data_IF_265739181747
#
_entry.id   IF_265739181747
#
_cell.length_a   1.000
_cell.length_b   1.000
_cell.length_c   1.000
_cell.angle_alpha   90.00
_cell.angle_beta   90.00
_cell.angle_gamma   90.00
#
_symmetry.space_group_name_H-M   'P 1'
#
loop_
_entity.id
_entity.type
_entity.pdbx_description
1 polymer ?
#
# COMPACT_ATOMS: atom_id res chain seq x y z
N UNK A 1 13.17 11.97 -25.62
CA UNK A 1 12.21 13.07 -24.95
C UNK A 1 11.38 12.03 -23.82
N UNK A 2 11.74 12.46 -22.65
CA UNK A 2 10.64 11.56 -21.92
C UNK A 2 9.25 11.82 -22.19
N UNK A 3 8.50 11.03 -21.86
CA UNK A 3 7.00 11.36 -22.35
C UNK A 3 6.39 12.39 -20.92
N UNK A 4 5.69 13.53 -21.82
CA UNK A 4 5.00 14.53 -21.18
C UNK A 4 4.16 13.80 -19.79
N UNK A 5 4.42 13.81 -18.85
CA UNK A 5 3.24 14.08 -17.94
C UNK A 5 1.76 14.33 -17.81
N UNK A 6 1.47 12.71 -17.66
CA UNK A 6 -0.07 12.64 -18.17
C UNK A 6 -1.60 13.63 -17.02
N UNK A 7 -0.68 13.52 -15.69
CA UNK A 7 -2.09 13.86 -14.99
C UNK A 7 -1.55 14.78 -13.48
N UNK A 8 -0.05 14.15 -13.36
CA UNK A 8 0.84 15.11 -12.41
C UNK A 8 1.74 16.51 -12.84
N UNK A 9 1.47 17.15 -12.52
CA UNK A 9 2.18 18.86 -12.65
C UNK A 9 3.55 18.22 -12.52
N UNK A 10 4.65 19.16 -13.13
CA UNK A 10 5.44 18.57 -13.15
C UNK A 10 6.71 19.02 -11.70
N UNK A 11 5.99 19.97 -10.93
CA UNK A 11 5.70 20.28 -9.73
C UNK A 11 5.57 19.11 -8.52
N UNK A 12 4.37 18.35 -8.73
CA UNK A 12 4.35 17.58 -8.19
C UNK A 12 5.57 15.95 -8.23
N UNK A 13 5.95 15.86 -9.65
CA UNK A 13 6.93 14.97 -9.61
C UNK A 13 8.49 15.79 -8.95
N UNK A 14 8.91 16.41 -9.22
CA UNK A 14 9.75 17.18 -8.60
C UNK A 14 10.10 16.93 -7.31
N UNK A 15 8.31 17.19 -6.89
CA UNK A 15 8.19 17.03 -5.33
C UNK A 15 7.97 15.74 -4.67
N UNK A 16 8.15 14.39 -5.50
CA UNK A 16 8.02 12.84 -4.91
C UNK A 16 9.20 13.00 -5.35
N UNK A 17 9.88 12.89 -6.24
CA UNK A 17 11.74 12.77 -6.46
C UNK A 17 12.76 13.80 -5.33
N UNK A 18 12.18 14.90 -4.94
CA UNK A 18 13.37 15.34 -3.73
C UNK A 18 12.74 15.06 -2.38
N UNK A 19 11.50 14.71 -2.15
CA UNK A 19 10.38 14.59 -0.88
C UNK A 19 10.26 13.69 -0.57
N UNK A 20 9.75 12.87 -1.44
CA UNK A 20 9.55 10.99 -1.30
C UNK A 20 8.50 10.51 -1.72
N UNK A 21 7.13 12.25 -1.81
CA UNK A 21 5.99 11.77 -1.59
C UNK A 21 5.28 12.63 -2.23
N UNK A 22 3.52 12.62 -2.77
CA UNK A 22 2.97 13.90 -3.19
C UNK A 22 1.63 13.54 -3.02
N UNK A 23 0.62 14.80 -2.19
CA UNK A 23 -0.73 14.36 -1.96
C UNK A 23 -1.17 15.65 -1.35
N UNK A 24 -2.85 15.71 -1.48
CA UNK A 24 -3.85 15.34 -1.97
C UNK A 24 -4.11 15.00 -3.35
N UNK A 25 -4.03 13.74 -3.67
CA UNK A 25 -4.67 13.83 -5.14
C UNK A 25 -5.96 12.88 -5.75
N UNK A 26 -6.82 13.58 -5.89
CA UNK A 26 -8.52 13.50 -6.06
C UNK A 26 -8.55 12.32 -7.15
N UNK A 27 -8.97 11.18 -7.46
CA UNK A 27 -8.95 9.86 -7.96
C UNK A 27 -10.33 9.50 -8.02
N UNK A 28 -11.24 9.20 -7.35
CA UNK A 28 -12.69 8.85 -7.05
C UNK A 28 -13.65 9.77 -6.79
N UNK A 29 -15.15 9.45 -7.35
CA UNK A 29 -15.85 10.44 -6.87
C UNK A 29 -16.46 9.70 -5.81
N UNK A 30 -17.58 10.77 -5.47
CA UNK A 30 -18.16 10.06 -3.95
C UNK A 30 -19.02 9.12 -4.48
N UNK A 31 -19.24 8.80 -5.45
CA UNK A 31 -20.01 7.87 -5.61
C UNK A 31 -19.21 6.22 -5.58
N UNK A 32 -18.52 6.20 -6.28
CA UNK A 32 -16.93 5.18 -6.51
C UNK A 32 -16.60 4.85 -4.60
N UNK A 33 -16.39 6.33 -4.41
CA UNK A 33 -16.17 6.02 -2.96
C UNK A 33 -16.98 5.39 -2.14
N UNK A 34 -18.24 5.55 -1.61
CA UNK A 34 -19.70 5.31 -1.58
C UNK A 34 -19.69 3.56 -1.71
N UNK A 35 -19.76 3.38 -3.19
CA UNK A 35 -19.31 1.63 -3.32
C UNK A 35 -18.32 0.94 -2.53
N UNK A 36 -17.25 1.40 -2.97
CA UNK A 36 -16.10 0.91 -2.05
C UNK A 36 -16.41 0.57 -0.84
N UNK A 37 -16.49 1.85 -0.36
CA UNK A 37 -17.08 1.14 0.60
C UNK A 37 -17.83 0.14 1.36
N UNK A 38 -19.32 0.15 0.70
CA UNK A 38 -20.36 -0.69 1.12
C UNK A 38 -20.03 -1.65 0.41
N UNK A 39 -19.05 -1.61 -0.19
CA UNK A 39 -18.38 -3.39 -0.44
C UNK A 39 -17.58 -4.31 0.32
N UNK A 40 -16.93 -3.31 0.78
CA UNK A 40 -16.62 -3.75 2.18
C UNK A 40 -17.03 -4.13 3.01
N UNK A 41 -17.71 -2.87 3.48
CA UNK A 41 -18.94 -3.25 4.80
C UNK A 41 -19.72 -4.53 4.67
N UNK A 42 -20.34 -4.87 3.25
CA UNK A 42 -21.38 -6.06 2.97
C UNK A 42 -20.26 -7.31 3.19
N UNK A 43 -19.18 -7.47 2.62
CA UNK A 43 -18.52 -8.38 3.14
C UNK A 43 -18.79 -8.77 4.74
N UNK A 44 -17.94 -7.65 5.50
CA UNK A 44 -17.77 -8.00 6.40
C UNK A 44 -18.78 -8.43 7.34
N UNK A 45 -19.96 -8.04 6.86
CA UNK A 45 -21.12 -7.86 7.25
C UNK A 45 -21.69 -9.67 6.88
N UNK A 46 -21.50 -9.80 5.85
CA UNK A 46 -21.79 -11.73 5.32
C UNK A 46 -21.03 -12.27 6.01
N UNK A 47 -19.79 -12.17 6.93
CA UNK A 47 -19.11 -13.24 7.48
C UNK A 47 -19.06 -12.81 8.68
N UNK A 48 -20.18 -12.24 9.23
CA UNK A 48 -20.06 -11.59 10.58
C UNK A 48 -18.85 -11.43 11.38
N UNK A 49 -17.65 -10.83 10.64
CA UNK A 49 -16.45 -10.51 11.21
C UNK A 49 -15.91 -9.34 10.59
N UNK A 50 -14.89 -8.34 11.00
CA UNK A 50 -13.89 -7.71 10.24
C UNK A 50 -13.31 -8.34 9.42
N UNK A 51 -12.30 -7.58 8.19
CA UNK A 51 -11.65 -8.18 7.31
C UNK A 51 -10.31 -7.90 8.37
N UNK A 52 -10.09 -9.64 7.80
CA UNK A 52 -8.87 -9.30 8.97
C UNK A 52 -7.54 -10.39 8.40
N UNK A 53 -6.35 -10.48 9.11
CA UNK A 53 -5.46 -11.91 8.50
C UNK A 53 -5.05 -11.59 7.04
N UNK A 54 -4.85 -12.97 6.32
CA UNK A 54 -4.94 -12.80 5.24
C UNK A 54 -5.53 -12.20 4.16
N UNK A 55 -6.87 -11.72 3.87
CA UNK A 55 -8.06 -11.64 3.66
C UNK A 55 -7.45 -9.73 3.49
N UNK A 56 -6.69 -9.35 4.28
CA UNK A 56 -5.84 -7.64 4.44
C UNK A 56 -5.01 -7.67 2.97
N UNK A 57 -4.08 -8.91 2.42
CA UNK A 57 -2.87 -8.83 1.69
C UNK A 57 -3.49 -9.41 0.39
N UNK A 58 -2.50 -8.61 -0.49
CA UNK A 58 -3.46 -9.38 -1.81
C UNK A 58 -4.60 -9.16 -2.45
N UNK A 59 -5.41 -8.57 -1.67
CA UNK A 59 -6.80 -8.51 -1.93
C UNK A 59 -7.83 -8.21 -3.01
N UNK A 60 -7.31 -8.09 -4.02
CA UNK A 60 -6.96 -7.44 -5.49
C UNK A 60 -7.59 -8.83 -5.73
N UNK A 61 -7.11 -9.88 -5.34
CA UNK A 61 -7.26 -11.60 -5.66
C UNK A 61 -8.52 -11.89 -5.35
N UNK A 62 -8.95 -11.70 -4.21
CA UNK A 62 -10.28 -11.81 -3.55
C UNK A 62 -11.65 -11.35 -4.11
N UNK A 63 -11.39 -9.53 -3.91
CA UNK A 63 -12.48 -8.92 -4.28
C UNK A 63 -12.26 -7.73 -5.97
N UNK A 64 -13.21 -8.43 -6.77
CA UNK A 64 -12.91 -7.84 -8.19
C UNK A 64 -13.07 -6.39 -7.86
N UNK A 65 -13.60 -5.85 -7.12
CA UNK A 65 -13.83 -4.20 -6.70
C UNK A 65 -12.55 -3.81 -6.52
N UNK A 66 -11.43 -4.58 -5.68
CA UNK A 66 -10.30 -3.69 -5.65
C UNK A 66 -8.92 -4.09 -6.41
N UNK A 67 -9.64 -5.50 -7.59
CA UNK A 67 -8.93 -5.41 -8.67
C UNK A 67 -9.09 -4.04 -9.65
N UNK A 68 -10.36 -3.58 -9.57
CA UNK A 68 -10.64 -2.74 -10.81
C UNK A 68 -10.14 -1.23 -9.51
N UNK A 69 -9.83 -0.81 -7.97
CA UNK A 69 -9.44 -0.04 -7.91
C UNK A 69 -8.14 0.30 -8.50
N UNK A 70 -6.99 -0.77 -8.39
CA UNK A 70 -5.87 -1.31 -8.75
C UNK A 70 -5.47 -0.71 -10.29
N UNK A 71 -6.74 -0.76 -11.00
CA UNK A 71 -6.54 -0.59 -12.67
C UNK A 71 -7.19 0.73 -13.11
N UNK A 72 -7.63 1.61 -12.03
CA UNK A 72 -8.27 2.76 -12.20
C UNK A 72 -7.46 3.91 -12.81
N UNK A 73 -8.00 4.13 -14.37
CA UNK A 73 -6.58 4.93 -15.16
C UNK A 73 -6.45 6.34 -14.35
N UNK A 74 -6.99 7.19 -13.45
CA UNK A 74 -6.33 8.07 -12.80
C UNK A 74 -5.42 7.61 -12.34
N UNK A 75 -5.42 6.50 -11.50
CA UNK A 75 -4.25 5.99 -10.55
C UNK A 75 -3.14 5.22 -10.95
N UNK A 76 -3.19 4.73 -12.21
CA UNK A 76 -2.45 3.99 -13.12
C UNK A 76 -1.69 5.71 -13.74
N UNK A 77 -2.46 6.41 -14.24
CA UNK A 77 -1.61 6.99 -15.06
C UNK A 77 -0.98 8.83 -14.33
N UNK A 78 -1.15 8.79 -13.00
CA UNK A 78 -0.09 8.88 -11.94
C UNK A 78 1.00 8.21 -11.50
N UNK A 79 0.72 6.91 -11.69
CA UNK A 79 1.90 5.72 -11.17
C UNK A 79 2.87 6.11 -12.40
N UNK A 80 2.24 6.50 -13.65
CA UNK A 80 3.11 6.13 -14.67
C UNK A 80 3.86 7.35 -14.93
N UNK A 81 3.71 8.60 -14.69
CA UNK A 81 4.21 9.73 -14.50
C UNK A 81 5.55 9.83 -13.45
N UNK A 82 5.33 8.81 -12.46
CA UNK A 82 6.49 8.71 -11.61
C UNK A 82 7.65 7.49 -12.26
N UNK A 83 7.09 6.37 -12.50
CA UNK A 83 7.72 4.78 -13.04
C UNK A 83 7.69 4.49 -14.14
N UNK A 84 6.77 5.41 -15.17
CA UNK A 84 7.33 4.79 -16.58
C UNK A 84 5.81 3.46 -16.87
N UNK A 85 5.44 3.67 -18.10
CA UNK A 85 4.37 2.60 -18.87
C UNK A 85 4.02 1.33 -18.33
N UNK A 86 4.92 0.45 -18.14
CA UNK A 86 5.35 -1.12 -17.93
C UNK A 86 4.84 -1.19 -16.16
N UNK A 87 3.88 -1.53 -15.83
CA UNK A 87 3.28 -1.46 -14.56
C UNK A 87 2.97 -2.64 -14.01
N UNK A 88 3.50 -3.04 -12.50
CA UNK A 88 2.66 -4.43 -12.04
C UNK A 88 2.46 -3.56 -10.88
N UNK A 89 1.59 -4.34 -10.40
CA UNK A 89 1.03 -4.20 -8.70
C UNK A 89 1.47 -5.35 -8.21
N UNK A 90 2.24 -5.23 -7.28
CA UNK A 90 2.72 -6.06 -6.22
C UNK A 90 1.58 -6.95 -5.13
N UNK A 91 1.27 -5.85 -4.36
CA UNK A 91 0.83 -6.13 -3.10
C UNK A 91 -0.90 -4.65 -3.21
N UNK A 92 -1.66 -5.45 -2.55
CA UNK A 92 -2.49 -4.39 -2.32
C UNK A 92 -3.19 -4.62 -0.48
N UNK A 93 -3.28 -3.77 0.20
CA UNK A 93 -3.28 -4.36 1.40
C UNK A 93 -4.55 -2.78 2.15
N UNK A 94 -4.86 -3.06 3.17
CA UNK A 94 -6.35 -2.80 3.67
C UNK A 94 -5.81 -2.07 5.27
N UNK A 95 -5.68 -1.06 5.31
CA UNK A 95 -4.89 -0.37 6.68
C UNK A 95 -6.41 -0.10 7.44
N UNK A 96 -7.08 -0.89 8.16
CA UNK A 96 -8.85 -0.21 8.76
C UNK A 96 -8.32 0.03 10.14
N UNK A 97 -8.75 1.25 10.82
CA UNK A 97 -8.61 1.63 12.14
C UNK A 97 -9.58 2.03 12.82
N UNK A 98 -10.68 0.83 13.41
CA UNK A 98 -12.26 1.26 13.97
C UNK A 98 -11.88 2.62 14.77
N UNK A 99 -12.98 3.29 15.04
CA UNK A 99 -13.39 4.72 15.44
C UNK A 99 -13.12 4.39 17.04
N UNK A 100 -12.28 5.22 17.39
CA UNK A 100 -11.61 5.35 18.94
C UNK A 100 -10.87 4.11 19.18
N UNK A 101 -10.20 3.77 18.34
CA UNK A 101 -8.99 2.65 18.22
C UNK A 101 -7.34 3.16 18.51
N UNK A 102 -6.70 2.38 19.58
CA UNK A 102 -5.18 2.65 19.79
C UNK A 102 -4.79 2.18 18.72
N UNK A 103 -5.11 1.46 17.78
CA UNK A 103 -4.31 0.83 16.63
C UNK A 103 -3.41 1.89 15.74
N UNK A 104 -2.48 1.65 15.80
CA UNK A 104 -1.06 2.60 15.23
C UNK A 104 -0.50 1.53 13.77
N UNK A 105 0.57 2.63 13.49
CA UNK A 105 1.45 2.43 12.72
C UNK A 105 3.06 2.90 12.78
N UNK A 106 3.82 2.63 13.27
CA UNK A 106 5.37 2.90 13.70
C UNK A 106 5.87 3.34 12.51
N UNK A 107 7.20 4.51 12.73
CA UNK A 107 7.92 4.97 12.00
C UNK A 107 8.44 4.03 11.09
N UNK A 108 8.51 3.68 9.75
CA UNK A 108 9.00 2.53 9.03
C UNK A 108 9.31 2.90 8.08
N UNK A 109 10.73 1.98 6.54
CA UNK A 109 10.14 2.21 6.04
C UNK A 109 9.82 0.96 4.99
N UNK A 110 8.91 1.09 3.94
CA UNK A 110 8.00 0.06 3.26
C UNK A 110 9.12 -0.73 2.51
N UNK A 111 10.30 -1.14 1.80
CA UNK A 111 11.25 -1.55 1.15
C UNK A 111 11.97 -2.66 1.72
N UNK A 112 12.29 -2.07 3.74
CA UNK A 112 13.36 -3.02 4.23
C UNK A 112 12.65 -4.76 4.28
N UNK A 113 11.32 -4.73 3.85
CA UNK A 113 11.05 -6.48 3.95
C UNK A 113 10.26 -6.83 2.98
N UNK A 114 10.18 -6.22 2.19
CA UNK A 114 9.99 -6.56 0.73
C UNK A 114 10.58 -7.89 -0.28
N UNK A 115 12.28 -7.15 -0.01
CA UNK A 115 12.96 -8.28 -0.92
C UNK A 115 13.21 -8.13 -2.42
N UNK A 116 12.68 -6.41 -2.96
CA UNK A 116 12.16 -6.16 -4.20
C UNK A 116 13.87 -5.67 -4.59
N UNK A 117 14.09 -5.46 -5.64
CA UNK A 117 15.54 -5.04 -6.07
C UNK A 117 15.66 -3.67 -6.27
N UNK A 118 14.78 -2.88 -6.48
CA UNK A 118 14.31 -1.39 -7.17
C UNK A 118 13.78 -0.61 -5.70
N UNK A 119 14.31 0.93 -5.65
CA UNK A 119 13.49 1.49 -5.00
C UNK A 119 12.81 2.06 -6.25
N UNK A 120 12.35 2.14 -7.08
CA UNK A 120 11.34 2.53 -8.35
C UNK A 120 9.82 1.83 -7.85
N UNK A 121 9.70 2.03 -7.15
CA UNK A 121 8.15 1.49 -6.55
C UNK A 121 7.56 2.96 -5.73
N UNK A 122 6.26 2.48 -6.29
CA UNK A 122 4.88 3.83 -5.77
C UNK A 122 4.36 3.02 -5.12
N UNK A 123 4.06 3.20 -3.32
CA UNK A 123 3.04 2.85 -3.01
C UNK A 123 2.14 4.17 -2.79
N UNK A 124 0.50 3.60 -3.42
CA UNK A 124 -0.33 4.34 -3.18
C UNK A 124 -1.30 4.09 -2.19
N UNK A 125 -1.61 5.28 -1.08
CA UNK A 125 -2.66 4.74 -0.57
C UNK A 125 -3.82 5.58 -0.31
N UNK A 126 -4.71 5.11 -0.72
CA UNK A 126 -6.35 5.69 -0.90
C UNK A 126 -7.29 5.53 -0.27
N UNK A 127 -7.65 6.70 0.54
CA UNK A 127 -8.70 6.85 1.17
C UNK A 127 -10.08 6.35 1.10
N UNK A 128 -11.02 5.62 1.50
CA UNK A 128 -12.01 5.17 1.35
C UNK A 128 -13.31 5.80 3.02
N UNK A 129 -12.24 6.37 3.40
CA UNK A 129 -13.29 7.50 4.88
C UNK A 129 -12.32 8.60 4.65
N UNK A 130 -12.56 9.50 5.94
CA UNK A 130 -11.59 10.58 6.09
C UNK A 130 -10.55 9.89 6.69
N UNK A 131 -9.76 10.73 6.60
CA UNK A 131 -7.81 10.21 6.67
C UNK A 131 -7.51 11.81 7.23
N UNK A 132 -7.86 12.12 8.48
CA UNK A 132 -7.48 13.24 9.26
C UNK A 132 -6.34 13.45 10.68
N UNK A 133 -6.01 14.28 10.76
CA UNK A 133 -5.32 13.89 12.39
C UNK A 133 -5.88 13.63 13.19
N UNK A 134 -7.51 13.43 13.42
CA UNK A 134 -8.14 12.90 14.70
C UNK A 134 -8.45 11.52 14.25
N UNK A 135 -8.42 11.07 13.28
CA UNK A 135 -8.41 9.65 12.52
C UNK A 135 -7.46 9.11 12.46
N UNK A 136 -6.41 9.76 12.55
CA UNK A 136 -4.57 8.88 12.07
C UNK A 136 -4.50 9.27 10.80
N UNK A 137 -4.24 9.87 10.54
CA UNK A 137 -3.94 10.15 8.64
C UNK A 137 -2.32 9.63 8.81
N UNK A 138 -1.55 9.72 7.46
CA UNK A 138 -0.33 9.15 7.51
C UNK A 138 0.62 10.35 7.77
N UNK A 139 1.83 10.14 8.24
CA UNK A 139 2.54 11.26 8.38
C UNK A 139 4.08 10.56 7.64
N UNK A 140 4.38 11.72 7.01
CA UNK A 140 6.39 11.17 6.51
C UNK A 140 6.88 12.26 7.38
N UNK A 141 8.24 11.49 6.95
CA UNK A 141 9.61 12.34 7.05
C UNK A 141 10.00 12.42 5.74
N UNK A 142 9.97 13.96 4.75
CA UNK A 142 10.43 14.13 3.60
C UNK A 142 12.04 13.86 3.87
N UNK A 143 11.90 13.42 2.49
CA UNK A 143 13.63 12.91 1.85
C UNK A 143 14.40 12.08 2.30
N UNK A 144 13.49 11.26 3.74
CA UNK A 144 14.36 9.80 4.11
C UNK A 144 14.35 8.63 3.24
N UNK A 145 13.79 8.61 1.88
CA UNK A 145 13.94 7.69 0.96
C UNK A 145 15.18 8.28 0.35
N UNK A 146 15.84 8.99 0.08
CA UNK A 146 17.48 9.48 -0.10
C UNK A 146 18.75 8.45 0.78
N UNK A 147 19.17 8.05 -0.18
CA UNK A 147 20.42 7.88 0.44
C UNK A 147 20.20 5.62 0.89
N UNK A 148 20.57 5.61 2.23
CA UNK A 148 20.44 3.67 2.26
C UNK A 148 19.29 4.21 3.87
N UNK A 149 18.76 2.64 3.30
CA UNK A 149 17.49 1.97 4.60
C UNK A 149 18.24 2.38 5.86
N UNK A 150 17.28 3.36 6.37
CA UNK A 150 17.34 3.72 8.12
C UNK A 150 17.48 2.23 8.89
N UNK A 151 18.10 2.50 9.87
CA UNK A 151 18.45 1.17 10.67
C UNK A 151 17.07 0.53 11.04
N UNK A 152 16.65 -0.61 11.50
CA UNK A 152 15.47 -1.20 11.67
C UNK A 152 15.20 -1.69 12.93
N UNK A 153 14.81 -2.23 13.80
CA UNK A 153 14.36 -3.12 14.63
C UNK A 153 12.87 -3.79 14.48
N UNK A 154 12.58 -4.88 14.84
CA UNK A 154 11.57 -5.47 15.07
C UNK A 154 10.94 -5.23 17.02
N UNK A 155 10.20 -4.33 16.94
CA UNK A 155 9.12 -3.94 17.54
C UNK A 155 7.70 -4.32 17.75
N UNK A 156 7.44 -5.63 18.82
CA UNK A 156 6.80 -6.52 19.34
C UNK A 156 5.29 -5.58 20.16
N UNK A 157 5.53 -4.21 19.71
CA UNK A 157 4.00 -3.21 20.33
C UNK A 157 2.57 -3.53 19.48
N UNK A 158 1.73 -3.93 21.16
CA UNK A 158 0.44 -4.27 21.10
C UNK A 158 -0.33 -2.73 20.12
N UNK A 159 -1.02 -3.03 19.01
CA UNK A 159 -1.92 -2.27 18.69
C UNK A 159 -1.17 -2.01 16.95
N UNK A 160 0.19 -2.17 16.73
CA UNK A 160 0.88 -2.05 15.63
C UNK A 160 0.88 -2.94 14.73
N UNK A 161 0.00 -2.14 13.49
CA UNK A 161 -0.58 -2.51 12.83
C UNK A 161 0.62 -3.56 11.91
N UNK A 162 1.52 -3.06 11.73
CA UNK A 162 3.32 -3.99 11.01
C UNK A 162 2.97 -5.46 11.07
N UNK A 163 3.41 -5.80 10.09
CA UNK A 163 3.36 -7.12 10.00
C UNK A 163 4.54 -8.07 11.26
N UNK A 164 5.60 -7.33 11.16
CA UNK A 164 6.92 -7.81 12.12
C UNK A 164 7.13 -6.93 13.18
N UNK A 165 5.94 -5.55 13.47
CA UNK A 165 6.18 -4.49 14.18
C UNK A 165 7.15 -3.83 13.96
N UNK A 166 7.69 -3.75 13.07
CA UNK A 166 9.01 -2.98 12.51
C UNK A 166 8.88 -1.51 12.77
N UNK A 167 10.25 -1.47 13.31
CA UNK A 167 9.99 0.31 13.50
C UNK A 167 11.58 0.94 13.05
N UNK A 168 11.66 1.90 12.82
CA UNK A 168 13.17 2.55 12.44
C UNK A 168 13.73 2.90 14.01
N UNK A 169 15.10 2.33 13.75
CA UNK A 169 15.88 2.67 14.95
C UNK A 169 16.94 3.81 15.04
N UNK A 170 15.88 4.99 14.75
CA UNK A 170 16.50 6.24 14.50
C UNK A 170 15.56 7.55 15.68
N UNK A 171 15.72 8.39 16.19
CA UNK A 171 14.88 9.54 16.80
C UNK A 171 14.29 10.51 15.03
N UNK A 172 12.98 10.11 15.37
CA UNK A 172 12.10 11.10 14.62
C UNK A 172 12.28 12.71 15.33
N UNK A 173 12.38 13.28 14.84
CA UNK A 173 12.11 15.10 15.01
C UNK A 173 10.97 15.00 14.61
N UNK A 174 9.80 15.14 15.01
CA UNK A 174 8.74 15.29 14.93
C UNK A 174 8.09 16.93 14.36
N UNK A 175 9.01 17.90 14.79
CA UNK A 175 8.51 19.11 13.68
C UNK A 175 9.52 19.46 12.21
N UNK A 176 10.18 18.21 12.00
CA UNK A 176 10.38 17.90 10.57
C UNK A 176 9.48 16.97 9.88
N UNK A 177 7.99 16.51 10.52
CA UNK A 177 7.41 15.74 9.98
C UNK A 177 6.17 16.64 8.87
N UNK A 178 5.73 15.59 7.96
CA UNK A 178 4.55 16.15 7.44
C UNK A 178 3.29 15.10 7.86
N UNK A 179 1.97 16.08 8.03
CA UNK A 179 0.80 15.62 8.07
C UNK A 179 0.27 14.90 6.65
N UNK A 180 -0.38 13.81 6.11
CA UNK A 180 -0.95 13.77 5.25
C UNK A 180 -2.58 13.83 4.83
N UNK A 181 -3.26 14.69 5.48
CA UNK A 181 -4.44 14.42 5.70
C UNK A 181 -5.17 14.14 4.14
N UNK A 182 -6.34 13.27 3.74
CA UNK A 182 -7.25 12.77 3.09
C UNK A 182 -8.25 12.62 2.89
N UNK A 183 -9.60 13.66 2.27
CA UNK A 183 -10.74 13.09 1.71
C UNK A 183 -11.35 11.76 0.89
N UNK A 184 -12.23 11.11 1.49
CA UNK A 184 -12.52 10.26 0.55
C UNK A 184 -12.55 10.32 -0.72
N UNK A 185 -11.92 9.42 -1.28
CA UNK A 185 -11.48 9.08 -2.76
C UNK A 185 -9.80 10.06 -3.39
N UNK A 186 -9.10 10.53 -2.44
CA UNK A 186 -8.21 10.73 -2.84
C UNK A 186 -6.84 10.10 -2.24
N UNK A 187 -6.13 9.80 -2.89
CA UNK A 187 -4.94 9.63 -2.44
C UNK A 187 -4.00 10.33 -2.46
N UNK A 188 -2.51 9.74 -1.76
CA UNK A 188 -1.33 9.83 -1.48
C UNK A 188 -0.28 8.96 -2.41
N UNK A 189 0.73 9.38 -3.06
CA UNK A 189 2.05 8.25 -3.70
C UNK A 189 3.27 8.71 -2.53
N UNK A 190 3.69 7.37 -2.45
CA UNK A 190 5.39 8.07 -1.75
C UNK A 190 5.94 6.65 -2.05
N UNK A 191 7.20 6.90 -1.95
CA UNK A 191 8.26 6.06 -2.61
C UNK A 191 8.43 4.99 -0.98
N UNK A 192 8.87 3.74 -1.77
CA UNK A 192 8.76 2.56 -0.16
C UNK A 192 9.97 3.12 0.43
N UNK A 193 10.64 3.76 0.30
CA UNK A 193 12.18 3.80 1.02
C UNK A 193 11.57 5.37 2.04
N UNK A 194 10.49 6.16 1.66
CA UNK A 194 10.06 6.91 2.78
C UNK A 194 9.67 6.57 4.12
N UNK A 195 10.27 7.16 4.88
CA UNK A 195 9.65 6.72 6.55
C UNK A 195 8.92 7.58 6.82
N UNK A 196 7.73 6.39 7.30
CA UNK A 196 6.25 6.97 7.53
C UNK A 196 5.70 6.38 8.69
N UNK A 197 4.90 6.85 9.65
CA UNK A 197 3.76 6.45 10.42
C UNK A 197 2.42 6.93 10.20
N UNK A 198 1.85 6.51 11.47
CA UNK A 198 0.09 7.05 11.13
C UNK A 198 -0.34 6.53 12.41
N UNK A 199 -0.90 7.76 13.69
CA UNK A 199 -1.74 7.88 14.86
C UNK A 199 -2.60 7.05 14.97
N UNK A 200 -3.00 6.64 16.30
CA UNK A 200 -4.78 6.37 16.40
C UNK A 200 -5.38 6.99 16.01
N UNK A 201 -6.59 6.07 15.90
CA UNK A 201 -7.97 6.59 15.19
C UNK A 201 -8.73 7.33 16.57
N UNK A 202 -8.74 8.50 16.92
CA UNK A 202 -9.77 9.36 18.03
C UNK A 202 -11.16 9.64 17.18
N UNK A 203 -11.42 9.05 16.19
CA UNK A 203 -12.80 9.71 15.54
C UNK A 203 -13.58 8.92 15.94
N UNK A 204 -14.79 9.35 15.27
CA UNK A 204 -15.97 8.48 15.78
C UNK A 204 -16.56 7.60 14.37
N UNK A 205 -15.85 7.73 13.42
CA UNK A 205 -15.96 6.69 12.12
C UNK A 205 -14.57 6.29 11.94
N UNK A 206 -14.45 4.72 11.11
CA UNK A 206 -13.40 4.10 10.98
C UNK A 206 -12.75 4.75 9.93
N UNK A 207 -11.22 4.92 9.97
CA UNK A 207 -10.14 5.21 8.93
C UNK A 207 -10.16 3.77 8.21
N UNK A 208 -10.51 4.16 6.97
CA UNK A 208 -10.23 2.68 6.10
C UNK A 208 -8.99 3.51 5.40
N UNK A 209 -7.86 2.80 4.49
CA UNK A 209 -7.41 3.00 3.96
C UNK A 209 -7.07 1.82 2.74
N UNK A 210 -6.83 1.70 1.39
CA UNK A 210 -6.18 0.67 1.06
C UNK A 210 -5.22 1.46 0.19
N UNK A 211 -3.92 0.16 0.35
CA UNK A 211 -2.53 0.44 -0.43
C UNK A 211 -2.48 -0.50 -1.47
N UNK A 212 -1.67 0.35 -2.65
CA UNK A 212 -1.92 -0.38 -4.11
C UNK A 212 -0.48 -0.21 -4.14
N UNK A 213 0.35 -1.25 -3.99
CA UNK A 213 1.81 -1.27 -4.50
C UNK A 213 2.42 -1.48 -5.97
N UNK A 214 2.76 -0.69 -6.54
CA UNK A 214 2.78 -0.42 -8.16
C UNK A 214 4.58 -0.54 -8.07
N UNK A 215 5.08 -1.32 -8.92
CA UNK A 215 6.55 -1.71 -9.35
C UNK A 215 6.61 -1.45 -11.22
N UNK A 216 7.65 -1.17 -11.40
CA UNK A 216 8.49 -1.51 -12.80
C UNK A 216 8.14 -3.29 -13.06
N UNK A 217 7.53 -3.40 -14.56
CA UNK A 217 8.15 -4.88 -14.49
C UNK A 217 9.41 -5.18 -14.88
N UNK A 218 10.57 -4.77 -14.84
CA UNK A 218 11.67 -4.93 -14.54
C UNK A 218 12.44 -5.32 -13.41
N UNK A 219 11.59 -4.99 -12.34
CA UNK A 219 11.98 -5.62 -11.14
C UNK A 219 11.97 -7.33 -11.00
N UNK A 220 12.73 -7.12 -9.65
CA UNK A 220 12.84 -8.82 -9.43
C UNK A 220 12.60 -8.88 -7.49
N UNK A 221 12.06 -9.92 -7.32
CA UNK A 221 12.17 -10.87 -5.91
C UNK A 221 13.57 -11.24 -5.84
N UNK A 222 14.75 -10.88 -4.72
CA UNK A 222 15.91 -11.62 -4.47
C UNK A 222 15.55 -12.10 -3.09
N UNK A 223 14.22 -12.58 -2.29
CA UNK A 223 14.70 -13.28 -0.98
C UNK A 223 13.66 -14.51 -1.25
N UNK A 224 12.68 -14.35 -2.08
CA UNK A 224 11.19 -15.64 -2.05
C UNK A 224 11.77 -16.14 -3.43
N UNK A 225 12.00 -17.54 -3.32
CA UNK A 225 11.97 -18.40 -4.62
C UNK A 225 10.61 -18.26 -5.58
N UNK A 226 9.72 -17.48 -5.16
CA UNK A 226 7.97 -18.04 -5.77
C UNK A 226 7.75 -16.22 -5.69
N UNK A 227 7.23 -15.33 -6.21
CA UNK A 227 6.83 -14.43 -6.16
C UNK A 227 5.42 -13.98 -7.19
N UNK A 228 4.42 -13.16 -6.95
CA UNK A 228 3.40 -12.87 -8.27
C UNK A 228 2.70 -11.25 -8.62
N UNK A 229 2.64 -10.96 -9.10
CA UNK A 229 1.84 -9.92 -9.30
C UNK A 229 1.03 -9.28 -10.08
N UNK A 230 0.38 -8.41 -10.31
CA UNK A 230 -1.00 -8.11 -11.66
C UNK A 230 0.00 -7.40 -12.63
N UNK A 231 -0.13 -7.75 -14.12
CA UNK A 231 0.49 -6.85 -14.97
C UNK A 231 -0.98 -6.49 -15.06
N UNK A 232 -0.76 -4.31 -14.58
CA UNK A 232 -1.95 -3.69 -14.53
C UNK A 232 -1.79 -2.79 -16.08
N UNK A 233 -0.41 -2.45 -16.28
CA UNK A 233 -0.27 -1.52 -17.48
C UNK A 233 1.22 -1.85 -18.80
N UNK A 234 1.04 -1.92 -19.78
CA UNK A 234 2.37 -1.83 -20.36
C UNK A 234 2.42 -3.17 -20.93
N UNK A 235 3.53 -3.64 -20.80
CA UNK A 235 3.60 -5.17 -21.20
C UNK A 235 5.11 -5.53 -20.23
N UNK A 236 4.98 -7.38 -20.01
CA UNK A 236 5.84 -7.65 -19.12
C UNK A 236 6.85 -8.20 -19.94
N UNK A 237 8.49 -8.02 -19.93
CA UNK A 237 9.20 -8.82 -21.08
C UNK A 237 10.33 -9.29 -20.21
N UNK A 238 10.46 -9.60 -19.05
CA UNK A 238 10.75 -9.78 -17.96
C UNK A 238 10.64 -11.11 -17.32
N UNK A 239 9.44 -11.46 -16.79
CA UNK A 239 8.42 -12.64 -16.63
C UNK A 239 9.24 -12.92 -15.04
N UNK A 240 9.72 -11.68 -14.39
CA UNK A 240 10.25 -12.42 -13.00
C UNK A 240 8.88 -12.61 -12.11
N UNK A 241 7.74 -12.28 -12.36
CA UNK A 241 6.78 -12.52 -11.35
C UNK A 241 5.58 -13.21 -11.96
N UNK A 242 5.25 -14.01 -11.39
CA UNK A 242 4.11 -15.02 -11.97
C UNK A 242 2.71 -13.97 -12.43
N UNK A 243 2.30 -13.58 -13.30
CA UNK A 243 1.09 -12.79 -13.76
C UNK A 243 -0.30 -13.54 -12.73
N UNK A 244 -0.61 -12.49 -11.76
CA UNK A 244 -1.64 -12.43 -10.55
C UNK A 244 -3.09 -12.52 -11.39
N UNK A 245 -3.99 -13.86 -11.61
CA UNK A 245 -4.73 -13.93 -12.73
C UNK A 245 -6.60 -12.78 -12.10
N UNK A 246 -6.69 -11.94 -13.43
CA UNK A 246 -7.86 -11.62 -12.42
C UNK A 246 -8.95 -11.69 -11.80
N UNK A 247 -9.50 -11.66 -10.96
CA UNK A 247 -11.03 -12.54 -10.55
C UNK A 247 -12.24 -11.77 -11.44
N UNK A 248 -12.92 -12.83 -12.07
CA UNK A 248 -14.08 -12.41 -12.63
C UNK A 248 -15.20 -12.08 -11.46
N UNK A 249 -15.35 -12.19 -10.49
CA UNK A 249 -16.11 -11.68 -9.09
C UNK A 249 -15.31 -11.93 -7.95
N UNK A 250 -16.20 -11.38 -7.04
CA UNK A 250 -15.37 -11.28 -5.68
C UNK A 250 -15.87 -12.79 -5.38
N UNK A 251 -14.54 -13.16 -5.24
CA UNK A 251 -14.74 -14.65 -4.11
C UNK A 251 -14.01 -15.72 -5.74
N UNK A 252 -14.04 -15.04 -7.01
CA UNK A 252 -13.14 -16.22 -7.61
C UNK A 252 -13.18 -17.42 -7.41
N UNK A 253 -13.00 -18.57 -7.58
CA UNK A 253 -12.39 -19.56 -6.89
C UNK A 253 -11.13 -19.78 -7.63
N UNK A 254 -10.69 -19.40 -8.75
CA UNK A 254 -8.97 -19.91 -9.39
C UNK A 254 -8.52 -18.36 -8.43
N UNK A 255 -8.98 -17.33 -8.46
CA UNK A 255 -8.16 -15.69 -7.68
C UNK A 255 -8.42 -16.36 -5.92
N UNK A 256 -9.03 -16.99 -5.62
CA UNK A 256 -9.05 -17.49 -4.42
C UNK A 256 -8.04 -18.60 -4.03
N UNK A 257 -8.12 -19.54 -4.72
CA UNK A 257 -6.85 -21.01 -4.83
C UNK A 257 -5.26 -19.53 -5.01
N UNK A 258 -5.39 -18.79 -6.04
CA UNK A 258 -4.13 -18.30 -6.17
C UNK A 258 -3.82 -16.90 -5.30
N UNK A 259 -4.93 -16.45 -4.33
CA UNK A 259 -4.75 -15.63 -3.17
C UNK A 259 -4.11 -16.67 -1.85
N UNK A 260 -3.98 -17.45 -1.87
CA UNK A 260 -3.69 -18.30 -0.78
C UNK A 260 -2.30 -18.57 -0.63
N UNK A 261 -1.38 -19.31 -2.26
CA UNK A 261 -0.55 -19.38 -2.33
C UNK A 261 0.57 -18.19 -2.28
N UNK A 262 0.04 -17.61 -2.95
CA UNK A 262 0.31 -15.88 -3.12
C UNK A 262 0.32 -14.93 -1.60
N UNK A 263 -0.24 -15.29 -0.38
CA UNK A 263 -0.20 -14.56 0.79
C UNK A 263 1.01 -15.37 1.59
N UNK A 264 0.94 -17.03 1.37
CA UNK A 264 2.04 -17.86 2.02
C UNK A 264 3.35 -17.36 1.56
N UNK A 265 3.23 -16.82 0.29
CA UNK A 265 4.92 -16.57 -0.49
C UNK A 265 5.23 -15.28 0.30
N UNK A 266 4.39 -14.48 0.01
CA UNK A 266 4.70 -12.74 0.69
C UNK A 266 5.28 -12.99 2.15
N UNK A 267 3.86 -13.94 2.89
CA UNK A 267 4.68 -13.82 4.47
C UNK A 267 5.73 -14.69 4.77
N UNK A 268 6.06 -15.85 3.72
CA UNK A 268 7.57 -16.29 3.91
C UNK A 268 8.65 -15.21 3.63
N UNK A 269 8.83 -14.03 3.09
CA UNK A 269 9.44 -12.90 2.04
C UNK A 269 9.68 -11.94 3.71
N UNK A 270 8.46 -11.53 4.35
CA UNK A 270 8.13 -10.64 4.80
C UNK A 270 9.07 -11.21 6.40
N UNK A 271 9.09 -12.41 6.63
CA UNK A 271 9.14 -13.06 7.84
C UNK A 271 10.71 -13.44 7.87
N UNK A 272 11.47 -13.52 6.40
CA UNK A 272 12.90 -13.46 6.51
C UNK A 272 13.47 -13.09 7.72
N UNK A 273 14.40 -14.04 8.07
CA UNK A 273 15.15 -13.30 9.39
C UNK A 273 14.55 -12.59 10.87
N UNK A 274 12.82 -12.94 10.64
CA UNK A 274 12.40 -12.61 12.04
C UNK A 274 12.47 -13.23 13.12
N UNK A 275 12.23 -12.95 14.15
CA UNK A 275 12.81 -13.07 15.79
C UNK A 275 11.63 -13.76 16.14
N UNK A 276 10.26 -13.37 15.76
CA UNK A 276 8.92 -14.22 15.90
C UNK A 276 7.94 -13.89 14.20
N UNK A 277 7.24 -14.81 14.32
CA UNK A 277 6.74 -14.93 13.70
C UNK A 277 5.03 -14.97 14.21
N UNK A 278 4.72 -13.29 13.89
CA UNK A 278 2.80 -12.61 14.38
C UNK A 278 1.81 -13.45 13.40
N UNK A 279 1.03 -13.74 13.97
CA UNK A 279 -0.84 -14.25 13.35
C UNK A 279 -0.85 -13.16 12.14
N UNK A 280 -1.04 -13.09 10.98
CA UNK A 280 -1.35 -11.78 10.24
C UNK A 280 -2.57 -11.29 10.75
N UNK A 281 -2.21 -9.70 11.36
CA UNK A 281 -3.44 -8.80 11.84
C UNK A 281 -4.59 -8.89 11.03
#
# INVERSE_FOLDING_TARGET
MLPMPKILPSQAIEQYQCDGYYFPLKVLDDNEVTASRAQLERFEKSQDQPLAGAQRNKSHLLFKWVDDLMRHNTILDAVEDLIGPDLLCWNTLFWIKEANSGSFVSWHQDLRYWGLDTADLVSVWLALSPANLASGCMRVLPGSHQGELLPHKDEYADGNLLTRGQEIAVEVDEDQTVAMPLNPGEISLHNVRLAHASSPNQSADRRIGLSLHYMPTKSKQIVGEWDSAALVRGEDRYGHFKHAPQPAKDFDPVAVEFHRQATDAVREILFTDAEKVRPTI
#
